data_IF_682916575972
#
_entry.id   IF_682916575972
#
_cell.length_a   1.000
_cell.length_b   1.000
_cell.length_c   1.000
_cell.angle_alpha   90.00
_cell.angle_beta   90.00
_cell.angle_gamma   90.00
#
_symmetry.space_group_name_H-M   'P 1'
#
loop_
_entity.id
_entity.type
_entity.pdbx_description
1 polymer ?
#
# COMPACT_ATOMS: atom_id res chain seq x y z
N UNK A 1 -31.12 2.26 -25.66
CA UNK A 1 -30.96 3.39 -24.91
C UNK A 1 -29.90 4.02 -25.86
N UNK A 2 -29.77 5.47 -25.69
CA UNK A 2 -28.61 6.07 -26.17
C UNK A 2 -27.29 5.92 -25.41
N UNK A 3 -26.16 5.85 -26.15
CA UNK A 3 -24.88 5.27 -25.45
C UNK A 3 -24.30 6.40 -24.01
N UNK A 4 -25.05 7.55 -24.16
CA UNK A 4 -24.96 8.35 -22.91
C UNK A 4 -25.64 8.31 -21.71
N UNK A 5 -26.96 7.62 -21.41
CA UNK A 5 -28.32 6.78 -20.91
C UNK A 5 -27.24 5.87 -20.57
N UNK A 6 -26.64 4.59 -21.58
CA UNK A 6 -25.75 3.82 -21.12
C UNK A 6 -24.55 3.64 -20.07
N UNK A 7 -23.90 4.93 -20.63
CA UNK A 7 -22.70 4.85 -19.47
C UNK A 7 -22.95 5.87 -18.03
N UNK A 8 -24.19 6.27 -18.31
CA UNK A 8 -24.28 6.69 -17.03
C UNK A 8 -25.18 5.98 -15.57
N UNK A 9 -25.81 4.64 -16.85
CA UNK A 9 -26.00 3.71 -15.88
C UNK A 9 -25.22 2.57 -15.41
N UNK A 10 -23.96 2.06 -16.40
CA UNK A 10 -22.44 1.84 -16.21
C UNK A 10 -21.95 2.57 -15.23
N UNK A 11 -21.63 3.86 -15.27
CA UNK A 11 -21.19 4.58 -13.96
C UNK A 11 -21.96 4.31 -12.49
N UNK A 12 -23.45 4.58 -12.56
CA UNK A 12 -24.13 4.56 -11.45
C UNK A 12 -23.52 2.93 -10.57
N UNK A 13 -24.05 2.51 -11.50
CA UNK A 13 -23.68 0.69 -11.17
C UNK A 13 -22.32 0.30 -10.66
N UNK A 14 -21.56 0.63 -11.42
CA UNK A 14 -19.94 0.95 -10.42
C UNK A 14 -19.61 1.82 -9.66
N UNK A 15 -19.88 3.22 -9.37
CA UNK A 15 -20.05 3.72 -8.37
C UNK A 15 -20.28 3.04 -6.74
N UNK A 16 -22.33 2.20 -7.29
CA UNK A 16 -22.54 1.73 -5.82
C UNK A 16 -21.35 0.41 -5.77
N UNK A 17 -20.73 -0.46 -6.69
CA UNK A 17 -20.30 -1.13 -6.65
C UNK A 17 -18.81 -0.63 -5.23
N UNK A 18 -18.16 0.54 -5.97
CA UNK A 18 -17.65 0.86 -4.92
C UNK A 18 -17.54 1.58 -3.63
N UNK A 19 -18.88 1.78 -3.58
CA UNK A 19 -19.47 1.71 -2.04
C UNK A 19 -19.58 0.57 -1.57
N UNK A 20 -19.56 -0.53 -1.90
CA UNK A 20 -19.55 -1.96 -1.41
C UNK A 20 -18.40 -2.29 -0.84
N UNK A 21 -17.17 -1.78 -1.53
CA UNK A 21 -15.56 -1.95 -1.54
C UNK A 21 -15.51 -1.16 -0.43
N UNK A 22 -15.79 -0.11 -0.46
CA UNK A 22 -15.55 0.76 0.42
C UNK A 22 -15.76 0.37 2.46
N UNK A 23 -17.24 0.12 2.14
CA UNK A 23 -17.55 -0.70 3.43
C UNK A 23 -16.68 -1.93 3.50
N UNK A 24 -16.10 -3.11 2.71
CA UNK A 24 -15.21 -3.83 3.28
C UNK A 24 -14.03 -2.89 3.26
N UNK A 25 -12.89 -2.04 2.71
CA UNK A 25 -12.14 -1.25 3.38
C UNK A 25 -12.25 -0.89 5.10
N UNK A 26 -13.59 -0.39 5.09
CA UNK A 26 -13.76 -0.18 6.68
C UNK A 26 -13.74 -1.10 7.82
N UNK A 27 -14.11 -2.49 7.14
CA UNK A 27 -14.45 -3.50 8.12
C UNK A 27 -12.53 -3.79 7.66
N UNK A 28 -11.94 -3.85 6.86
CA UNK A 28 -10.45 -4.47 6.52
C UNK A 28 -9.49 -3.49 7.87
N UNK A 29 -9.52 -1.96 7.44
CA UNK A 29 -8.96 -0.94 8.74
C UNK A 29 -9.42 -1.52 10.17
N UNK A 30 -10.90 -1.91 10.65
CA UNK A 30 -11.36 -2.46 11.48
C UNK A 30 -10.51 -3.26 12.19
N UNK A 31 -10.08 -4.40 11.23
CA UNK A 31 -9.65 -5.68 11.86
C UNK A 31 -7.59 -5.08 12.25
N UNK A 32 -7.61 -4.59 11.83
CA UNK A 32 -5.88 -4.32 11.77
C UNK A 32 -5.48 -2.93 12.84
N UNK A 33 -6.98 -2.53 13.96
CA UNK A 33 -6.74 -1.17 14.62
C UNK A 33 -7.64 -1.62 15.72
N UNK A 34 -8.49 -1.87 15.61
CA UNK A 34 -9.72 -1.57 16.57
C UNK A 34 -10.60 -2.90 17.07
N UNK A 35 -10.44 -4.25 16.26
CA UNK A 35 -11.06 -5.48 16.62
C UNK A 35 -10.97 -5.91 17.69
N UNK A 36 -11.78 -6.90 18.06
CA UNK A 36 -11.54 -7.70 19.35
C UNK A 36 -10.88 -9.09 18.95
N UNK A 37 -10.07 -9.10 19.42
CA UNK A 37 -9.36 -10.98 18.70
C UNK A 37 -10.11 -11.59 18.41
N UNK A 38 -11.26 -12.06 19.46
CA UNK A 38 -12.16 -13.20 19.29
C UNK A 38 -13.21 -12.92 17.98
N UNK A 39 -13.36 -12.09 17.64
CA UNK A 39 -14.00 -11.72 16.48
C UNK A 39 -13.36 -11.90 14.95
N UNK A 40 -12.27 -12.73 14.76
CA UNK A 40 -11.66 -13.39 13.50
C UNK A 40 -12.68 -14.07 12.88
N UNK A 41 -12.95 -14.63 13.50
CA UNK A 41 -13.44 -15.60 12.17
C UNK A 41 -15.19 -14.71 11.69
N UNK A 42 -15.70 -14.65 12.85
CA UNK A 42 -16.73 -13.46 12.11
C UNK A 42 -16.32 -12.64 11.44
N UNK A 43 -15.36 -11.60 11.34
CA UNK A 43 -14.90 -11.09 10.43
C UNK A 43 -14.39 -11.12 9.18
N UNK A 44 -14.03 -12.38 9.10
CA UNK A 44 -13.43 -13.14 8.19
C UNK A 44 -14.82 -13.44 6.80
N UNK A 45 -15.73 -14.00 7.75
CA UNK A 45 -17.06 -14.44 6.59
C UNK A 45 -17.79 -13.03 6.71
N UNK A 46 -17.47 -11.65 7.11
CA UNK A 46 -18.11 -10.59 6.90
C UNK A 46 -17.29 -9.83 5.49
N UNK A 47 -16.12 -10.28 4.94
CA UNK A 47 -15.52 -9.78 4.00
C UNK A 47 -15.62 -10.77 2.96
N UNK A 48 -15.67 -12.34 3.17
CA UNK A 48 -15.80 -13.01 2.26
C UNK A 48 -17.19 -13.36 1.23
N UNK A 49 -18.46 -12.64 2.21
CA UNK A 49 -19.78 -12.10 1.47
C UNK A 49 -19.41 -10.98 0.76
N UNK A 50 -18.72 -9.75 1.61
CA UNK A 50 -19.04 -8.82 0.15
C UNK A 50 -17.86 -8.75 -0.41
N UNK A 51 -17.03 -10.14 -0.78
CA UNK A 51 -15.92 -10.11 -1.86
C UNK A 51 -17.15 -10.62 -2.66
N UNK A 52 -17.80 -11.46 -1.94
CA UNK A 52 -18.57 -12.43 -3.04
C UNK A 52 -19.60 -11.36 -4.08
N UNK A 53 -19.74 -10.30 -3.20
CA UNK A 53 -21.13 -9.36 -3.87
C UNK A 53 -20.46 -8.64 -4.58
N UNK A 54 -19.42 -8.08 -4.31
CA UNK A 54 -18.37 -7.06 -5.03
C UNK A 54 -18.23 -8.06 -6.44
N UNK A 55 -18.00 -9.30 -6.23
CA UNK A 55 -17.27 -10.04 -7.19
C UNK A 55 -18.83 -10.13 -8.68
N UNK A 56 -19.67 -10.74 -8.05
CA UNK A 56 -20.80 -11.08 -8.53
C UNK A 56 -21.49 -9.72 -9.10
N UNK A 57 -21.15 -8.71 -8.57
CA UNK A 57 -21.90 -7.19 -9.67
C UNK A 57 -20.93 -6.60 -10.85
N UNK A 58 -19.54 -6.77 -10.26
CA UNK A 58 -18.51 -6.56 -11.32
C UNK A 58 -18.22 -7.70 -12.40
N UNK A 59 -19.12 -8.88 -12.24
CA UNK A 59 -18.67 -9.71 -13.15
C UNK A 59 -20.29 -10.32 -14.09
N UNK A 60 -21.61 -9.27 -13.94
CA UNK A 60 -22.73 -9.53 -13.84
C UNK A 60 -22.74 -9.18 -15.75
N UNK A 61 -23.42 -9.90 -16.42
CA UNK A 61 -23.66 -9.69 -17.58
C UNK A 61 -24.13 -8.27 -18.37
N UNK A 62 -24.88 -7.84 -17.32
CA UNK A 62 -24.95 -6.08 -18.15
C UNK A 62 -23.86 -5.41 -18.15
N UNK A 63 -23.06 -5.25 -17.06
CA UNK A 63 -21.81 -4.91 -17.38
C UNK A 63 -21.09 -5.10 -18.60
N UNK A 64 -21.15 -6.39 -19.13
CA UNK A 64 -20.11 -6.58 -20.77
C UNK A 64 -21.35 -6.17 -21.87
N UNK A 65 -22.85 -5.61 -21.61
CA UNK A 65 -23.55 -5.91 -23.09
C UNK A 65 -23.41 -4.16 -22.71
N UNK A 66 -23.50 -3.24 -21.81
CA UNK A 66 -23.00 -1.60 -21.41
C UNK A 66 -22.04 -1.12 -22.16
N UNK A 67 -20.75 -2.23 -21.90
CA UNK A 67 -19.68 -2.04 -22.36
C UNK A 67 -19.46 -1.98 -23.97
N UNK A 68 -20.04 -3.20 -24.17
CA UNK A 68 -19.63 -3.17 -25.72
C UNK A 68 -20.30 -2.56 -26.97
N UNK A 69 -21.86 -2.08 -25.89
CA UNK A 69 -22.69 -1.03 -26.63
C UNK A 69 -21.65 0.20 -27.04
N UNK A 70 -20.96 0.49 -25.26
CA UNK A 70 -20.44 1.95 -25.11
C UNK A 70 -19.04 2.30 -26.17
N UNK A 71 -18.31 0.74 -26.46
CA UNK A 71 -16.88 0.56 -27.17
C UNK A 71 -17.49 0.57 -28.93
N UNK A 72 -18.56 0.78 -29.49
CA UNK A 72 -19.26 0.99 -30.72
C UNK A 72 -19.38 2.66 -30.87
N UNK A 73 -19.39 3.70 -29.72
CA UNK A 73 -20.09 4.84 -29.38
C UNK A 73 -18.84 5.41 -29.56
N UNK A 74 -19.03 7.15 -29.92
CA UNK A 74 -18.19 7.99 -29.90
C UNK A 74 -17.54 8.60 -28.70
N UNK A 75 -18.25 8.07 -27.78
CA UNK A 75 -17.82 8.23 -26.15
C UNK A 75 -16.43 7.55 -25.75
N UNK A 76 -15.96 7.02 -26.97
CA UNK A 76 -14.46 6.58 -26.73
C UNK A 76 -13.61 7.49 -26.88
N UNK A 77 -13.96 8.71 -27.56
CA UNK A 77 -13.26 9.74 -28.34
C UNK A 77 -13.16 10.94 -27.90
N UNK A 78 -12.40 11.57 -27.27
CA UNK A 78 -10.94 11.02 -27.88
C UNK A 78 -10.45 10.18 -26.78
N UNK A 79 -9.53 9.46 -26.73
CA UNK A 79 -9.26 8.35 -26.21
C UNK A 79 -8.43 8.94 -24.79
N UNK A 80 -8.07 9.67 -24.31
CA UNK A 80 -7.79 10.27 -23.29
C UNK A 80 -8.54 10.90 -22.48
N UNK A 81 -10.08 11.26 -23.10
CA UNK A 81 -11.64 11.69 -22.14
C UNK A 81 -11.79 10.79 -21.24
N UNK A 82 -12.15 11.54 -19.97
CA UNK A 82 -12.57 10.93 -18.97
C UNK A 82 -13.58 9.54 -19.09
N UNK A 83 -14.50 9.57 -19.98
CA UNK A 83 -15.23 8.55 -20.39
C UNK A 83 -14.82 7.92 -21.15
N UNK A 84 -13.92 7.67 -21.85
CA UNK A 84 -12.96 6.95 -22.69
C UNK A 84 -12.01 6.23 -21.68
N UNK A 85 -11.71 6.75 -21.05
CA UNK A 85 -10.57 6.08 -20.05
C UNK A 85 -11.29 5.24 -19.21
N UNK A 86 -12.41 5.88 -18.43
CA UNK A 86 -13.22 4.66 -18.19
C UNK A 86 -14.04 3.18 -18.44
N UNK A 87 -14.35 3.61 -19.52
CA UNK A 87 -15.04 2.54 -20.55
C UNK A 87 -13.43 1.39 -20.85
N UNK A 88 -12.26 1.86 -20.77
CA UNK A 88 -11.10 0.91 -21.41
C UNK A 88 -10.65 0.41 -19.92
N UNK A 89 -10.78 0.99 -18.88
CA UNK A 89 -10.40 0.23 -17.36
C UNK A 89 -11.50 -0.71 -17.24
N UNK A 90 -12.56 -0.22 -17.18
CA UNK A 90 -13.99 -1.36 -16.89
C UNK A 90 -13.83 -2.53 -17.77
N UNK A 91 -13.94 -2.37 -19.34
CA UNK A 91 -13.69 -3.43 -20.19
C UNK A 91 -12.56 -4.54 -19.67
N UNK A 92 -11.93 -3.82 -19.42
CA UNK A 92 -10.38 -4.65 -18.85
C UNK A 92 -10.09 -5.23 -17.73
N UNK A 93 -10.96 -4.46 -16.44
CA UNK A 93 -11.17 -5.35 -15.78
C UNK A 93 -12.34 -6.19 -15.27
N UNK A 94 -13.55 -5.76 -16.01
CA UNK A 94 -14.58 -7.09 -16.44
C UNK A 94 -13.83 -8.30 -17.44
N UNK A 95 -13.90 -7.97 -18.06
CA UNK A 95 -13.02 -9.03 -18.76
C UNK A 95 -11.80 -10.14 -18.25
N UNK A 96 -11.08 -9.56 -17.01
CA UNK A 96 -10.37 -10.05 -16.09
C UNK A 96 -11.25 -10.73 -14.84
N UNK A 97 -12.02 -10.21 -14.53
CA UNK A 97 -12.97 -11.06 -13.20
C UNK A 97 -14.11 -11.59 -13.85
N UNK A 98 -13.85 -11.65 -14.89
CA UNK A 98 -15.07 -13.11 -15.55
C UNK A 98 -14.53 -14.18 -16.05
N UNK A 99 -13.11 -14.19 -16.01
CA UNK A 99 -12.54 -15.63 -15.91
C UNK A 99 -12.21 -16.09 -14.88
N UNK A 100 -12.75 -15.70 -13.56
CA UNK A 100 -12.46 -15.77 -11.94
C UNK A 100 -13.63 -16.51 -11.81
N UNK A 101 -14.07 -17.26 -11.22
CA UNK A 101 -15.49 -18.12 -10.69
C UNK A 101 -15.38 -17.62 -8.94
N UNK A 102 -16.67 -16.79 -9.08
CA UNK A 102 -16.98 -16.06 -7.41
C UNK A 102 -16.41 -17.22 -6.35
N UNK A 103 -16.91 -18.13 -6.31
CA UNK A 103 -16.58 -19.52 -5.10
C UNK A 103 -14.95 -19.13 -4.82
N UNK A 104 -14.14 -19.02 -5.79
CA UNK A 104 -12.29 -19.06 -5.93
C UNK A 104 -12.31 -17.53 -4.81
N UNK A 105 -13.12 -16.67 -5.47
CA UNK A 105 -12.51 -15.50 -5.03
C UNK A 105 -13.09 -15.07 -3.56
N UNK A 106 -14.48 -16.16 -3.05
CA UNK A 106 -14.72 -16.10 -1.83
C UNK A 106 -13.59 -16.60 -0.93
N UNK A 107 -13.25 -17.90 -1.45
CA UNK A 107 -12.34 -19.07 -0.79
C UNK A 107 -11.24 -18.35 -0.24
N UNK A 108 -10.73 -17.52 -1.35
CA UNK A 108 -8.83 -16.53 -1.62
C UNK A 108 -9.39 -15.54 -0.43
N UNK A 109 -10.62 -14.62 -0.78
CA UNK A 109 -10.93 -13.96 0.97
C UNK A 109 -10.68 -14.44 2.51
N UNK A 110 -11.52 -15.43 2.28
CA UNK A 110 -11.92 -16.12 3.48
C UNK A 110 -10.42 -16.81 4.03
N UNK A 111 -9.98 -17.36 3.39
CA UNK A 111 -8.66 -17.70 3.73
C UNK A 111 -7.67 -17.12 3.99
N UNK A 112 -7.26 -16.06 3.37
CA UNK A 112 -6.38 -14.76 3.69
C UNK A 112 -6.63 -13.75 4.97
N UNK A 113 -7.81 -13.70 4.77
CA UNK A 113 -8.69 -13.13 6.19
C UNK A 113 -8.60 -13.71 7.60
N UNK A 114 -8.11 -15.17 7.69
CA UNK A 114 -8.15 -16.32 8.89
C UNK A 114 -6.70 -16.32 8.90
N UNK A 115 -5.85 -16.54 8.09
CA UNK A 115 -4.11 -16.54 7.70
C UNK A 115 -3.79 -14.91 8.70
N UNK A 116 -4.24 -13.94 8.32
CA UNK A 116 -3.88 -12.79 8.70
C UNK A 116 -3.77 -12.71 10.14
N UNK A 117 -4.34 -13.37 10.97
CA UNK A 117 -4.07 -13.68 12.14
C UNK A 117 -3.33 -14.41 12.95
N UNK A 118 -3.52 -15.71 12.26
CA UNK A 118 -2.94 -17.16 12.31
C UNK A 118 -1.19 -16.57 12.37
N UNK A 119 -0.95 -15.39 11.04
CA UNK A 119 0.66 -14.97 10.71
C UNK A 119 1.03 -13.75 11.98
N UNK A 120 0.04 -12.94 12.56
CA UNK A 120 0.20 -12.24 13.63
C UNK A 120 0.53 -13.26 14.86
N UNK A 121 -0.02 -13.94 14.85
CA UNK A 121 0.55 -14.85 16.13
C UNK A 121 1.83 -16.07 16.17
N UNK A 122 1.74 -16.72 14.50
CA UNK A 122 2.97 -17.13 14.40
C UNK A 122 4.26 -16.05 14.34
N UNK A 123 4.29 -14.86 13.90
CA UNK A 123 5.15 -13.78 13.81
C UNK A 123 5.82 -13.54 15.50
N UNK A 124 4.88 -13.58 16.57
CA UNK A 124 4.84 -13.20 17.58
C UNK A 124 5.69 -14.45 18.51
N UNK A 125 5.15 -15.65 18.00
CA UNK A 125 6.23 -17.25 18.57
C UNK A 125 7.23 -17.15 17.64
N UNK A 126 7.43 -16.73 16.83
CA UNK A 126 8.57 -16.82 15.78
C UNK A 126 8.34 -18.50 14.88
N UNK A 127 6.86 -18.66 14.82
CA UNK A 127 6.88 -20.64 14.36
C UNK A 127 6.14 -20.18 13.29
N UNK A 128 6.96 -20.59 12.15
CA UNK A 128 6.49 -20.96 10.90
C UNK A 128 5.64 -21.85 10.81
N UNK A 129 5.71 -23.14 11.24
CA UNK A 129 4.76 -24.11 11.29
C UNK A 129 3.26 -24.13 11.41
N UNK A 130 3.00 -22.79 12.21
CA UNK A 130 1.50 -22.38 12.41
C UNK A 130 1.24 -22.33 11.37
N UNK A 131 1.58 -20.95 10.52
CA UNK A 131 1.53 -20.31 8.80
C UNK A 131 1.46 -20.86 8.12
N UNK A 132 2.61 -22.05 7.83
CA UNK A 132 3.11 -22.97 6.88
C UNK A 132 1.67 -23.36 6.18
N UNK A 133 0.79 -23.66 6.60
CA UNK A 133 -0.39 -25.06 5.73
C UNK A 133 -1.41 -23.64 5.33
N UNK A 134 -1.38 -22.48 5.64
CA UNK A 134 -2.25 -21.01 5.11
C UNK A 134 -1.84 -20.69 4.37
N UNK A 135 -0.13 -20.59 4.21
CA UNK A 135 0.61 -20.14 2.90
C UNK A 135 0.88 -20.88 1.79
N UNK A 136 0.51 -22.25 2.15
CA UNK A 136 0.37 -23.65 1.20
C UNK A 136 -0.98 -23.67 0.16
N UNK A 137 -2.18 -23.19 1.02
CA UNK A 137 -3.48 -22.65 0.32
C UNK A 137 -3.37 -21.58 -0.10
N UNK A 138 -2.83 -20.62 0.41
CA UNK A 138 -2.71 -19.40 -0.03
C UNK A 138 -2.29 -19.18 -1.75
N UNK A 139 -0.66 -19.96 -1.80
CA UNK A 139 -0.04 -19.94 -3.14
C UNK A 139 -0.73 -21.03 -3.92
N UNK A 140 -1.44 -22.10 -3.70
CA UNK A 140 -2.19 -22.95 -4.07
C UNK A 140 -3.34 -21.95 -5.56
N UNK A 141 -3.79 -21.23 -4.51
CA UNK A 141 -4.94 -20.76 -5.34
C UNK A 141 -4.63 -19.53 -5.58
N UNK A 142 -3.91 -19.03 -4.90
CA UNK A 142 -3.15 -17.65 -6.22
C UNK A 142 -2.79 -18.13 -7.64
N UNK A 143 -2.06 -19.09 -7.76
CA UNK A 143 -1.54 -20.05 -8.72
C UNK A 143 -2.68 -20.57 -9.64
N UNK A 144 -3.81 -20.76 -8.90
CA UNK A 144 -5.06 -21.36 -9.67
C UNK A 144 -5.42 -20.23 -10.42
N UNK A 145 -5.89 -18.78 -9.85
CA UNK A 145 -6.18 -17.71 -9.81
C UNK A 145 -5.21 -16.84 -11.31
N UNK A 146 -3.82 -17.32 -11.36
CA UNK A 146 -2.94 -16.92 -12.50
C UNK A 146 -3.20 -17.59 -13.79
N UNK A 147 -3.52 -18.75 -13.56
CA UNK A 147 -3.83 -19.67 -14.54
C UNK A 147 -4.71 -19.61 -15.07
N UNK A 148 -6.15 -18.71 -14.61
CA UNK A 148 -7.31 -18.45 -14.77
C UNK A 148 -7.56 -17.01 -15.69
N UNK A 149 -6.64 -16.01 -15.17
CA UNK A 149 -6.82 -15.05 -15.77
C UNK A 149 -5.70 -15.06 -17.11
N UNK A 150 -4.56 -16.10 -16.85
CA UNK A 150 -4.05 -16.31 -18.41
C UNK A 150 -2.65 -14.98 -18.74
N UNK A 151 -1.62 -15.67 -19.23
CA UNK A 151 -0.59 -15.00 -20.00
C UNK A 151 0.12 -15.56 -20.92
N UNK A 152 1.24 -14.12 -21.51
CA UNK A 152 1.84 -14.66 -22.87
C UNK A 152 3.13 -15.20 -22.46
N UNK A 153 3.49 -15.14 -20.89
CA UNK A 153 5.09 -15.71 -21.25
C UNK A 153 4.85 -16.35 -19.67
N UNK A 154 4.44 -15.96 -18.39
CA UNK A 154 4.94 -16.68 -17.34
C UNK A 154 3.37 -16.37 -16.47
N UNK A 155 2.96 -17.04 -15.15
CA UNK A 155 2.19 -16.95 -14.50
C UNK A 155 2.27 -15.53 -13.50
N UNK A 156 3.72 -15.64 -13.57
CA UNK A 156 3.99 -14.31 -12.67
C UNK A 156 3.54 -13.15 -13.00
N UNK A 157 3.44 -13.08 -14.36
CA UNK A 157 3.05 -11.57 -14.95
C UNK A 157 1.81 -11.70 -14.66
N UNK A 158 0.70 -12.69 -15.22
CA UNK A 158 -0.72 -12.50 -14.64
C UNK A 158 -0.78 -11.83 -13.25
N UNK A 159 0.21 -12.19 -12.13
CA UNK A 159 -0.21 -11.61 -10.93
C UNK A 159 0.53 -10.32 -10.91
N UNK A 160 1.22 -9.91 -11.59
CA UNK A 160 2.01 -8.58 -11.32
C UNK A 160 1.05 -7.63 -12.10
N UNK A 161 0.43 -7.72 -13.03
CA UNK A 161 -0.41 -6.94 -13.97
C UNK A 161 -1.85 -6.07 -12.95
N UNK A 162 -1.84 -7.49 -11.98
CA UNK A 162 -3.00 -6.89 -11.11
C UNK A 162 -2.42 -5.75 -9.94
N UNK A 163 -1.32 -5.68 -9.79
CA UNK A 163 -0.62 -4.19 -8.97
C UNK A 163 0.16 -3.37 -9.98
N UNK A 164 0.80 -3.69 -11.20
CA UNK A 164 1.05 -2.64 -12.28
C UNK A 164 1.03 -2.79 -13.69
N UNK A 165 0.04 -2.63 -14.10
CA UNK A 165 -0.12 -2.99 -15.42
C UNK A 165 0.58 -3.22 -16.36
N UNK A 166 0.86 -3.78 -17.17
CA UNK A 166 1.66 -3.82 -18.37
C UNK A 166 2.87 -4.21 -17.95
N UNK A 167 3.16 -4.37 -16.57
CA UNK A 167 4.53 -4.88 -16.49
C UNK A 167 4.71 -5.95 -16.50
N UNK A 168 6.07 -6.76 -16.78
CA UNK A 168 5.97 -7.88 -16.82
C UNK A 168 7.59 -8.39 -15.67
N UNK A 169 7.85 -10.02 -15.41
CA UNK A 169 9.17 -10.09 -14.54
C UNK A 169 10.22 -9.74 -15.39
N UNK A 170 10.17 -10.07 -16.91
CA UNK A 170 11.16 -9.69 -17.78
C UNK A 170 11.73 -8.25 -17.22
N UNK A 171 10.92 -7.34 -17.11
CA UNK A 171 11.25 -5.91 -17.14
C UNK A 171 11.53 -5.40 -15.85
N UNK A 172 10.92 -5.89 -14.54
CA UNK A 172 11.14 -5.99 -13.72
C UNK A 172 12.81 -6.77 -13.73
N UNK A 173 13.17 -7.77 -14.11
CA UNK A 173 14.69 -8.02 -14.01
C UNK A 173 15.54 -7.28 -14.91
N UNK A 174 14.70 -6.89 -15.38
CA UNK A 174 15.88 -5.56 -16.19
C UNK A 174 16.05 -4.23 -16.08
N UNK A 175 15.10 -3.89 -14.66
CA UNK A 175 15.09 -2.89 -13.28
C UNK A 175 16.34 -2.95 -12.46
N UNK A 176 16.24 -4.69 -12.15
CA UNK A 176 17.10 -4.66 -11.24
C UNK A 176 18.39 -4.80 -11.54
N UNK A 177 18.87 -5.31 -12.74
CA UNK A 177 20.21 -5.44 -12.77
C UNK A 177 21.02 -4.77 -13.03
N UNK A 178 21.01 -3.05 -13.23
CA UNK A 178 22.18 -2.22 -12.42
C UNK A 178 22.37 -1.97 -11.18
N UNK A 179 21.19 -1.83 -10.54
CA UNK A 179 20.82 -1.68 -8.90
C UNK A 179 21.86 -2.89 -8.28
N UNK A 180 21.11 -4.13 -8.43
CA UNK A 180 22.09 -5.74 -8.36
C UNK A 180 23.49 -5.46 -8.07
N UNK A 181 23.95 -4.66 -9.46
CA UNK A 181 25.59 -4.94 -9.57
C UNK A 181 26.28 -3.73 -8.84
N UNK A 182 25.44 -2.89 -8.62
CA UNK A 182 25.90 -1.19 -7.84
C UNK A 182 25.65 -1.29 -6.77
N UNK A 183 24.50 -1.68 -6.18
CA UNK A 183 23.99 -1.56 -4.66
C UNK A 183 25.46 -2.69 -3.85
N UNK A 184 25.26 -3.19 -3.56
CA UNK A 184 26.23 -4.33 -2.63
C UNK A 184 27.72 -3.62 -3.06
N UNK A 185 28.30 -2.90 -3.92
CA UNK A 185 29.60 -1.88 -4.16
C UNK A 185 29.76 -0.48 -3.38
N UNK A 186 28.42 0.23 -2.96
CA UNK A 186 27.89 1.07 -2.31
C UNK A 186 27.76 1.01 -1.08
N UNK A 187 26.81 -0.23 -0.58
CA UNK A 187 27.19 -0.60 0.67
C UNK A 187 28.91 -0.76 1.03
N UNK A 188 29.22 -1.77 0.38
CA UNK A 188 30.61 -2.11 0.81
C UNK A 188 31.52 -0.60 0.92
N UNK A 189 31.40 0.94 0.26
CA UNK A 189 32.26 1.35 0.22
C UNK A 189 31.37 2.60 1.53
N UNK A 190 29.93 2.67 2.03
CA UNK A 190 29.33 3.38 2.87
C UNK A 190 30.16 2.46 4.43
N UNK A 191 30.07 1.24 4.18
CA UNK A 191 30.95 0.53 5.72
C UNK A 191 31.87 0.76 5.90
N UNK A 192 32.95 0.35 4.98
CA UNK A 192 33.88 1.10 4.93
C UNK A 192 34.94 2.37 5.08
N UNK A 193 34.24 3.68 5.05
CA UNK A 193 33.91 4.61 5.16
C UNK A 193 34.41 5.04 6.75
N UNK A 194 35.52 6.19 6.55
CA UNK A 194 35.64 6.43 8.22
C UNK A 194 35.12 7.28 9.14
N UNK A 195 34.31 7.83 8.61
CA UNK A 195 33.04 8.21 9.23
C UNK A 195 31.85 7.27 9.40
N UNK A 196 31.38 6.95 10.11
CA UNK A 196 30.41 6.08 10.73
C UNK A 196 29.14 7.13 11.43
N UNK A 197 27.74 6.80 10.94
CA UNK A 197 26.45 8.01 11.57
C UNK A 197 26.73 6.89 12.99
N UNK A 198 26.23 7.78 14.27
CA UNK A 198 25.83 7.18 15.47
C UNK A 198 24.57 6.87 15.81
N UNK A 199 24.22 5.56 15.39
CA UNK A 199 22.57 5.01 15.03
C UNK A 199 22.33 5.17 16.90
N UNK A 200 23.13 5.00 18.08
CA UNK A 200 22.27 4.46 19.34
C UNK A 200 21.70 6.22 19.51
N UNK A 201 21.78 7.33 19.23
CA UNK A 201 20.94 8.47 18.93
C UNK A 201 19.20 7.38 19.12
N UNK A 202 19.09 7.40 17.98
CA UNK A 202 17.94 7.05 17.19
C UNK A 202 17.40 5.74 18.19
N UNK A 203 18.15 5.01 19.73
CA UNK A 203 17.60 4.21 20.30
C UNK A 203 17.46 4.40 21.80
N UNK A 204 18.01 5.84 21.74
CA UNK A 204 17.36 6.47 22.92
C UNK A 204 15.98 6.23 23.55
N UNK A 205 15.47 6.56 24.46
CA UNK A 205 14.25 6.60 25.27
C UNK A 205 13.42 8.11 24.21
N UNK A 206 12.29 7.42 23.72
CA UNK A 206 11.66 7.94 22.93
C UNK A 206 10.21 7.99 23.15
N UNK A 207 9.59 8.57 24.64
CA UNK A 207 8.12 8.16 24.94
C UNK A 207 6.84 8.08 23.83
N UNK A 208 6.11 7.38 24.03
CA UNK A 208 5.11 6.79 22.92
C UNK A 208 4.06 8.42 22.89
N UNK A 209 4.04 8.84 23.99
CA UNK A 209 2.90 10.13 23.91
C UNK A 209 3.37 11.47 23.46
N UNK A 210 4.64 11.45 23.87
CA UNK A 210 5.71 12.42 22.38
C UNK A 210 5.96 12.01 21.16
N UNK A 211 6.27 10.80 20.58
CA UNK A 211 6.26 10.64 19.26
C UNK A 211 4.64 10.91 18.92
N UNK A 212 3.71 10.55 19.42
CA UNK A 212 2.62 10.60 18.44
C UNK A 212 2.24 12.01 18.46
N UNK A 213 2.22 13.13 19.24
CA UNK A 213 2.33 14.29 19.65
C UNK A 213 3.27 15.11 18.80
N UNK A 214 4.69 14.55 18.10
CA UNK A 214 5.53 15.40 16.72
C UNK A 214 4.81 14.00 15.74
N UNK A 215 4.47 13.32 15.63
CA UNK A 215 3.89 12.52 14.29
C UNK A 215 2.73 13.60 13.55
N UNK A 216 1.60 13.63 14.78
CA UNK A 216 0.61 14.44 14.48
C UNK A 216 0.76 15.98 13.84
N UNK A 217 1.89 16.70 14.71
CA UNK A 217 2.40 17.61 14.33
C UNK A 217 3.08 17.66 13.05
N UNK A 218 4.41 16.89 12.70
CA UNK A 218 4.50 16.46 11.46
C UNK A 218 3.61 16.51 9.91
N UNK A 219 2.84 15.55 10.58
CA UNK A 219 1.74 15.18 9.15
C UNK A 219 0.83 16.66 9.11
N UNK A 220 0.43 17.23 9.98
CA UNK A 220 -0.20 18.89 9.62
C UNK A 220 0.89 19.48 9.03
N UNK A 221 1.92 19.70 9.42
CA UNK A 221 2.61 20.85 8.68
C UNK A 221 2.86 20.20 7.28
N UNK A 222 2.99 18.60 6.81
CA UNK A 222 3.15 18.31 5.86
C UNK A 222 1.84 18.99 4.54
N UNK A 223 0.41 18.76 5.22
CA UNK A 223 -0.47 18.99 4.57
C UNK A 223 -1.77 17.83 4.96
N UNK A 224 -1.44 16.90 5.76
CA UNK A 224 -2.60 16.67 6.37
C UNK A 224 -3.83 16.84 7.09
N UNK A 225 -4.83 16.76 6.21
CA UNK A 225 -5.96 17.18 6.49
C UNK A 225 -6.72 16.26 7.64
N UNK A 226 -6.88 16.40 8.81
CA UNK A 226 -7.66 15.92 10.35
C UNK A 226 -9.02 15.69 9.66
N UNK A 227 -9.38 16.74 9.14
CA UNK A 227 -10.98 16.65 8.91
C UNK A 227 -11.54 15.59 8.13
N UNK A 228 -10.81 15.29 7.22
CA UNK A 228 -10.89 14.18 6.14
C UNK A 228 -9.74 12.77 6.64
N UNK A 229 -9.45 12.56 7.46
CA UNK A 229 -8.31 11.50 8.09
C UNK A 229 -7.72 11.28 9.61
N UNK A 230 -7.07 10.65 9.74
CA UNK A 230 -7.01 9.39 11.46
C UNK A 230 -5.34 9.31 11.31
N UNK A 231 -4.68 8.97 12.50
CA UNK A 231 -3.58 8.44 12.79
C UNK A 231 -4.00 7.55 13.56
N UNK A 232 -3.69 6.23 13.28
CA UNK A 232 -3.65 5.02 14.55
C UNK A 232 -2.37 4.13 14.83
N UNK A 233 -2.17 3.48 15.95
CA UNK A 233 -1.42 2.69 16.04
C UNK A 233 -1.51 1.40 15.43
N UNK A 234 -0.78 0.66 14.66
CA UNK A 234 -1.30 -1.01 14.41
C UNK A 234 0.19 -1.77 14.66
N UNK A 235 0.04 -2.79 14.29
CA UNK A 235 1.28 -3.95 13.90
C UNK A 235 1.95 -3.34 13.23
N UNK A 236 1.58 -3.16 11.31
CA UNK A 236 2.08 -3.10 10.24
C UNK A 236 1.66 -1.78 9.61
N UNK A 237 2.14 -0.73 9.40
CA UNK A 237 1.65 0.67 8.90
C UNK A 237 0.93 0.45 7.30
N UNK A 238 0.03 1.26 7.64
CA UNK A 238 -0.53 1.06 6.04
C UNK A 238 -1.83 2.58 5.97
N UNK A 239 -2.04 2.76 4.91
CA UNK A 239 -2.31 4.05 4.38
C UNK A 239 -3.85 3.46 3.37
N UNK A 240 -5.04 4.07 3.76
CA UNK A 240 -6.31 3.69 3.20
C UNK A 240 -7.11 4.54 2.84
N UNK A 241 -8.11 4.93 1.79
CA UNK A 241 -8.74 5.83 0.99
C UNK A 241 -10.27 5.13 1.41
N UNK A 242 -11.30 5.16 2.20
CA UNK A 242 -12.30 4.70 2.35
C UNK A 242 -13.02 5.33 1.69
N UNK A 243 -13.48 6.48 0.75
CA UNK A 243 -14.43 7.54 0.99
C UNK A 243 -13.68 9.02 0.32
N UNK A 244 -13.77 9.89 -0.46
CA UNK A 244 -13.42 11.12 -0.46
C UNK A 244 -14.27 11.72 0.85
N UNK A 245 -12.89 12.41 1.88
CA UNK A 245 -12.81 13.04 3.18
C UNK A 245 -13.12 11.82 3.76
N UNK A 246 -12.17 10.71 3.85
CA UNK A 246 -11.74 9.42 4.72
C UNK A 246 -10.97 8.98 4.12
N UNK A 247 -9.55 9.37 4.14
CA UNK A 247 -7.80 8.92 4.21
C UNK A 247 -7.11 8.53 5.56
N UNK A 248 -7.51 7.03 5.45
CA UNK A 248 -6.61 6.92 7.00
C UNK A 248 -5.40 5.73 6.80
N UNK A 249 -4.51 6.71 8.41
CA UNK A 249 -3.12 6.22 8.18
C UNK A 249 -3.00 5.42 9.09
N UNK A 250 -1.75 4.68 9.16
CA UNK A 250 -1.51 4.07 10.49
C UNK A 250 -0.11 4.27 10.59
N UNK A 251 0.69 3.97 12.29
CA UNK A 251 2.06 3.93 12.46
C UNK A 251 1.84 2.77 13.40
N UNK A 252 3.17 2.88 14.07
CA UNK A 252 4.10 1.70 14.67
C UNK A 252 5.23 2.74 15.64
N UNK A 253 4.88 2.46 17.41
CA UNK A 253 5.58 3.11 18.07
C UNK A 253 6.36 1.94 18.82
N UNK A 254 7.54 2.22 18.96
CA UNK A 254 8.55 1.78 19.76
C UNK A 254 9.42 2.89 20.75
N UNK A 255 8.99 2.23 22.02
CA UNK A 255 9.88 3.48 23.15
C UNK A 255 11.28 3.83 23.18
N UNK A 256 11.95 2.79 22.30
CA UNK A 256 13.22 2.15 21.90
C UNK A 256 13.90 2.58 21.00
N UNK A 257 13.01 3.09 20.21
CA UNK A 257 13.29 3.29 18.64
C UNK A 257 12.15 4.42 17.88
N UNK A 258 12.93 5.75 17.06
CA UNK A 258 12.65 6.84 16.68
C UNK A 258 11.49 6.62 15.56
N UNK A 259 12.73 6.23 14.38
CA UNK A 259 12.53 5.46 12.82
C UNK A 259 11.24 5.30 12.69
N UNK A 260 10.83 4.22 13.52
CA UNK A 260 9.68 3.12 13.10
C UNK A 260 8.05 4.02 13.09
N UNK A 261 8.09 4.71 14.10
CA UNK A 261 6.72 5.74 14.32
C UNK A 261 6.89 6.77 13.05
N UNK A 262 8.19 7.85 13.20
CA UNK A 262 8.35 9.16 12.32
C UNK A 262 8.17 8.71 11.05
N UNK A 263 9.11 8.35 10.68
CA UNK A 263 9.31 7.82 9.06
C UNK A 263 8.07 6.92 8.63
N UNK A 264 7.78 5.84 9.51
CA UNK A 264 6.35 4.82 8.63
C UNK A 264 5.26 6.42 8.53
N UNK A 265 4.90 6.75 9.45
CA UNK A 265 3.84 8.17 9.50
C UNK A 265 4.22 9.13 8.17
N UNK A 266 5.32 9.50 8.23
CA UNK A 266 5.26 10.39 7.02
C UNK A 266 5.09 9.70 5.65
N UNK A 267 6.11 8.06 5.34
CA UNK A 267 6.08 7.09 4.57
C UNK A 267 4.15 6.96 4.57
N UNK A 268 3.20 7.11 5.05
CA UNK A 268 1.88 6.98 4.53
C UNK A 268 0.80 7.83 4.75
N UNK A 269 1.48 8.88 4.72
CA UNK A 269 1.31 10.33 4.47
C UNK A 269 1.65 10.49 2.97
N UNK A 270 2.94 10.07 2.54
CA UNK A 270 2.69 10.37 1.49
C UNK A 270 1.79 9.43 0.13
N UNK A 271 1.18 8.45 0.82
CA UNK A 271 -0.09 7.75 0.15
C UNK A 271 -1.24 8.52 0.61
N UNK A 272 -1.32 8.94 1.78
CA UNK A 272 -2.50 9.73 1.76
C UNK A 272 -2.75 11.00 0.84
N UNK A 273 -1.72 11.54 1.32
CA UNK A 273 -1.58 12.85 -0.09
C UNK A 273 -1.93 12.54 -1.62
N UNK A 274 -1.54 11.34 -1.48
CA UNK A 274 -2.15 11.14 -3.17
C UNK A 274 -3.38 11.03 -2.97
N UNK A 275 -3.83 9.96 -2.50
CA UNK A 275 -5.50 9.70 -2.65
C UNK A 275 -6.34 10.74 -1.76
N UNK A 276 -5.75 11.98 -0.81
CA UNK A 276 -6.96 12.90 -1.01
C UNK A 276 -6.56 14.21 -2.02
N UNK A 277 -5.47 13.86 -2.72
CA UNK A 277 -5.64 15.10 -4.24
C UNK A 277 -5.89 14.25 -5.44
N UNK A 278 -6.95 13.09 -5.34
CA UNK A 278 -7.60 12.58 -6.81
C UNK A 278 -8.84 13.46 -5.92
N UNK A 279 -9.44 13.44 -7.83
CA UNK A 279 -10.71 14.45 -8.00
C UNK A 279 -11.77 13.37 -7.63
N UNK A 280 -12.43 14.08 -6.53
CA UNK A 280 -13.72 13.55 -5.66
C UNK A 280 -14.95 13.35 -6.64
N UNK A 281 -14.70 14.23 -7.53
CA UNK A 281 -16.08 13.87 -8.53
C UNK A 281 -15.99 13.02 -9.53
N UNK A 282 -14.63 12.02 -9.52
CA UNK A 282 -14.88 11.00 -10.52
C UNK A 282 -14.79 9.51 -9.22
N UNK A 283 -14.75 9.73 -8.02
CA UNK A 283 -14.74 9.13 -6.87
C UNK A 283 -15.68 7.39 -7.41
N UNK A 284 -14.84 6.15 -6.94
CA UNK A 284 -15.64 5.25 -7.83
C UNK A 284 -15.51 5.07 -9.26
N UNK A 285 -14.68 5.78 -9.92
CA UNK A 285 -14.39 5.13 -11.12
C UNK A 285 -12.89 5.13 -11.40
N UNK A 286 -12.70 4.72 -12.95
CA UNK A 286 -11.16 4.46 -12.96
C UNK A 286 -10.45 5.69 -12.88
N UNK A 287 -10.84 7.05 -13.50
CA UNK A 287 -10.51 7.86 -13.13
C UNK A 287 -9.94 8.75 -12.07
N UNK A 288 -10.89 8.28 -11.34
CA UNK A 288 -10.58 9.02 -9.86
C UNK A 288 -10.18 7.87 -8.80
N UNK A 289 -9.35 6.77 -9.13
CA UNK A 289 -8.49 5.79 -8.42
C UNK A 289 -7.48 6.14 -8.35
N UNK A 290 -6.31 5.77 -8.42
CA UNK A 290 -4.86 5.84 -7.93
C UNK A 290 -4.37 4.61 -9.14
N UNK A 291 -3.38 5.12 -9.89
CA UNK A 291 -3.44 4.30 -11.42
C UNK A 291 -2.56 3.24 -10.89
N UNK A 292 -1.59 2.57 -10.05
CA UNK A 292 -0.71 1.67 -10.04
C UNK A 292 -0.18 1.95 -8.12
N UNK A 293 0.56 0.40 -7.88
CA UNK A 293 1.21 0.39 -6.51
C UNK A 293 2.39 1.13 -6.85
N UNK A 294 2.96 1.10 -7.81
CA UNK A 294 4.12 1.77 -8.15
C UNK A 294 4.61 3.30 -8.07
N UNK A 295 2.72 3.50 -8.63
CA UNK A 295 3.47 5.15 -8.50
C UNK A 295 2.56 5.63 -7.61
N UNK A 296 1.44 4.67 -6.52
CA UNK A 296 1.38 5.12 -4.96
C UNK A 296 2.89 5.15 -4.08
N UNK A 297 3.42 3.87 -4.23
CA UNK A 297 4.81 3.94 -3.70
C UNK A 297 6.06 5.10 -3.76
N UNK A 298 6.07 5.76 -5.37
CA UNK A 298 6.83 6.84 -5.55
C UNK A 298 6.33 7.83 -4.63
N UNK A 299 4.74 8.28 -4.18
CA UNK A 299 4.35 9.08 -3.56
C UNK A 299 4.96 9.18 -1.91
N UNK A 300 4.65 7.74 -1.55
CA UNK A 300 5.34 7.15 -0.07
C UNK A 300 6.74 7.85 -0.26
N UNK A 301 7.26 7.03 -0.57
CA UNK A 301 9.20 7.28 -0.91
C UNK A 301 9.44 8.59 -1.28
N UNK A 302 8.56 9.31 -2.17
CA UNK A 302 8.36 10.92 -2.16
C UNK A 302 8.72 11.51 -1.16
N UNK A 303 7.80 11.55 -0.20
CA UNK A 303 7.83 12.06 1.45
C UNK A 303 8.67 11.56 2.69
N UNK A 304 8.59 9.86 2.75
CA UNK A 304 9.48 9.60 3.58
C UNK A 304 11.13 9.93 3.20
N UNK A 305 11.87 10.11 2.58
CA UNK A 305 12.78 9.87 2.09
C UNK A 305 12.94 11.34 1.22
N UNK A 306 13.22 11.63 0.14
CA UNK A 306 13.77 12.59 -0.42
C UNK A 306 13.15 13.99 0.05
N UNK A 307 12.11 13.74 0.74
CA UNK A 307 11.48 15.12 1.63
C UNK A 307 12.08 14.89 3.50
N UNK A 308 11.59 13.94 3.68
CA UNK A 308 11.43 13.60 5.59
C UNK A 308 12.55 13.15 6.29
N UNK A 309 13.95 12.65 5.26
CA UNK A 309 15.48 12.48 5.39
C UNK A 309 16.24 13.38 4.92
N UNK A 310 15.69 14.27 4.21
CA UNK A 310 16.32 15.49 3.81
C UNK A 310 16.78 16.17 5.17
N UNK A 311 17.97 17.09 4.27
CA UNK A 311 18.51 18.35 5.31
C UNK A 311 17.80 19.07 5.85
N UNK A 312 17.25 19.67 4.87
CA UNK A 312 16.30 20.97 4.50
C UNK A 312 15.18 20.67 5.25
N UNK A 313 14.35 19.48 4.99
CA UNK A 313 13.55 19.17 6.00
C UNK A 313 13.76 19.52 7.86
N UNK A 314 15.04 18.64 8.13
CA UNK A 314 15.42 18.77 9.67
C UNK A 314 15.50 20.31 10.31
N UNK A 315 16.25 21.20 8.92
CA UNK A 315 16.51 22.28 9.57
C UNK A 315 15.37 22.98 10.30
N UNK A 316 14.03 22.73 9.44
CA UNK A 316 13.20 23.22 9.99
C UNK A 316 12.26 22.41 11.05
N UNK A 317 12.19 21.01 10.94
CA UNK A 317 11.64 20.15 12.59
C UNK A 317 12.64 19.89 13.32
N UNK A 318 14.00 19.84 13.28
CA UNK A 318 14.75 19.55 14.08
C UNK A 318 14.76 20.12 15.45
N UNK A 319 14.70 21.56 15.51
CA UNK A 319 14.31 22.18 16.78
C UNK A 319 13.17 22.23 17.36
N UNK A 320 12.16 21.74 16.48
CA UNK A 320 10.77 21.15 17.40
C UNK A 320 11.07 19.88 17.80
N UNK A 321 11.38 19.02 17.17
CA UNK A 321 11.43 17.75 17.75
C UNK A 321 12.96 17.64 18.91
N UNK A 322 13.71 18.72 19.52
CA UNK A 322 14.31 18.61 20.63
C UNK A 322 13.44 19.20 21.94
N UNK A 323 12.56 20.01 21.55
CA UNK A 323 11.29 20.14 22.02
C UNK A 323 10.22 19.00 22.92
N UNK A 324 10.38 17.94 21.81
CA UNK A 324 9.21 17.01 22.32
C UNK A 324 10.49 15.86 22.72
N UNK A 325 11.55 16.18 22.78
CA UNK A 325 12.46 14.31 23.44
C UNK A 325 13.32 15.10 23.65
N UNK A 326 13.59 14.93 24.90
CA UNK A 326 14.86 14.93 25.82
C UNK A 326 16.17 14.37 25.27
N UNK A 327 15.78 13.06 24.65
CA UNK A 327 16.80 12.08 23.82
C UNK A 327 17.60 12.78 22.97
N UNK A 328 17.13 14.33 22.32
CA UNK A 328 17.80 14.67 21.05
C UNK A 328 18.62 16.06 21.77
N UNK A 329 18.30 16.36 22.97
CA UNK A 329 18.95 17.66 23.60
C UNK A 329 20.38 18.45 23.06
N UNK A 330 21.24 17.07 23.82
CA UNK A 330 22.45 17.20 23.74
C UNK A 330 23.18 16.68 22.38
N UNK A 331 22.36 16.48 20.83
CA UNK A 331 22.55 16.00 19.83
C UNK A 331 22.50 17.13 19.10
N UNK A 332 23.52 17.51 17.80
CA UNK A 332 23.61 18.75 17.07
C UNK A 332 22.82 17.80 15.92
N UNK A 333 22.16 18.64 14.90
CA UNK A 333 21.51 18.55 13.79
C UNK A 333 21.97 17.75 12.78
N UNK A 334 23.29 18.01 12.40
CA UNK A 334 24.79 17.25 11.80
C UNK A 334 24.82 15.96 11.93
N UNK A 335 24.50 15.21 13.26
CA UNK A 335 24.59 13.69 14.25
C UNK A 335 23.25 13.35 13.68
N UNK A 336 22.60 13.74 13.92
CA UNK A 336 21.17 13.92 14.07
C UNK A 336 20.55 13.35 12.93
N UNK A 337 21.06 14.12 11.24
CA UNK A 337 20.48 14.18 9.96
C UNK A 337 21.37 13.12 9.36
N UNK A 338 22.64 12.99 9.98
CA UNK A 338 23.32 11.51 9.56
C UNK A 338 23.29 9.55 10.19
N UNK A 339 22.60 10.32 11.46
CA UNK A 339 21.85 9.18 12.16
C UNK A 339 20.37 8.69 10.83
N UNK A 340 19.89 9.25 10.79
CA UNK A 340 18.58 8.89 10.08
C UNK A 340 18.89 8.46 8.98
N UNK A 341 19.63 8.51 8.42
CA UNK A 341 20.19 8.19 6.89
C UNK A 341 21.77 7.19 6.74
N UNK A 342 21.53 6.38 8.03
CA UNK A 342 22.53 5.14 8.57
C UNK A 342 22.06 4.04 7.45
N UNK A 343 23.19 3.48 6.90
CA UNK A 343 23.30 2.82 5.74
C UNK A 343 23.82 1.29 6.50
N UNK A 344 22.83 0.38 6.73
CA UNK A 344 23.63 -1.32 7.45
C UNK A 344 22.35 -2.25 7.04
N UNK A 345 23.04 -3.04 6.37
CA UNK A 345 22.39 -4.18 6.34
C UNK A 345 21.59 -4.96 7.33
N UNK A 346 20.36 -5.05 7.35
CA UNK A 346 19.69 -5.70 8.04
C UNK A 346 18.79 -6.71 7.52
N UNK A 347 17.73 -7.17 8.80
CA UNK A 347 16.75 -8.45 8.19
C UNK A 347 15.40 -8.33 7.45
N UNK A 348 15.04 -6.99 8.57
CA UNK A 348 13.35 -6.69 8.25
C UNK A 348 13.53 -5.04 7.34
N UNK A 349 12.72 -5.91 5.97
CA UNK A 349 12.29 -4.65 4.83
C UNK A 349 11.79 -3.47 5.50
N UNK A 350 11.35 -3.01 6.19
CA UNK A 350 10.38 -2.34 6.18
C UNK A 350 11.14 -1.06 7.41
N UNK A 351 12.19 -1.60 7.93
CA UNK A 351 12.79 -0.86 8.68
C UNK A 351 14.55 -0.67 7.90
N UNK A 352 14.43 -1.49 6.63
CA UNK A 352 16.10 -1.51 6.39
C UNK A 352 16.16 0.31 5.55
N UNK A 353 17.40 0.86 5.15
CA UNK A 353 17.66 1.72 4.65
C UNK A 353 17.30 2.00 3.44
N UNK A 354 17.84 3.70 2.54
CA UNK A 354 17.36 3.88 1.20
C UNK A 354 18.13 2.88 0.28
N UNK A 355 19.19 2.55 0.83
CA UNK A 355 20.32 2.17 -0.39
C UNK A 355 20.05 0.27 -0.09
N UNK A 356 19.64 -0.13 0.92
CA UNK A 356 19.72 -1.72 1.02
C UNK A 356 17.90 -2.21 1.20
N UNK A 357 17.54 -1.06 1.02
CA UNK A 357 15.83 -1.91 0.58
C UNK A 357 15.44 -2.41 -0.07
N UNK A 358 15.94 -2.12 -1.63
CA UNK A 358 15.43 -2.23 -2.70
C UNK A 358 15.93 -4.38 -3.01
N UNK A 359 17.25 -4.55 -2.25
CA UNK A 359 18.07 -5.95 -2.28
C UNK A 359 16.75 -6.44 -1.30
N UNK A 360 16.10 -6.29 -0.26
CA UNK A 360 15.19 -6.88 -0.04
C UNK A 360 13.94 -7.11 -0.66
N UNK A 361 13.25 -6.18 -1.40
CA UNK A 361 12.46 -6.22 -2.72
C UNK A 361 12.84 -7.08 -3.53
N UNK A 362 13.34 -7.37 -4.25
CA UNK A 362 14.80 -8.23 -5.06
C UNK A 362 14.67 -10.04 -4.47
N UNK A 363 15.14 -9.90 -3.97
CA UNK A 363 15.07 -11.42 -2.75
C UNK A 363 14.15 -11.52 -2.71
N UNK A 364 12.37 -10.90 -2.29
CA UNK A 364 10.96 -11.27 -2.69
C UNK A 364 10.28 -11.55 -3.86
N UNK A 365 11.57 -10.96 -5.47
CA UNK A 365 11.07 -11.53 -6.36
C UNK A 365 11.27 -12.43 -6.52
N UNK A 366 12.79 -13.00 -6.70
CA UNK A 366 13.13 -13.81 -6.71
C UNK A 366 12.86 -15.28 -5.95
N UNK A 367 12.11 -15.11 -5.22
CA UNK A 367 11.55 -16.20 -4.39
C UNK A 367 10.21 -16.81 -4.84
#
# INVERSE_FOLDING_TARGET
MDAQSIYQSLENWQKETALLGSISGVLGWDQRVMMPPKAAPHRANQLALLSGMIHQRSTDPRVGEWLSQLEQSDLTQPPDSITAVNIRQWRREYDKLTKIPTELVIEFTRTTSLAEKVWEEAREESDFSLFQPHLEKIVKLVREIAELLGYEREPYDALLDEYEQGMTAQEVERLFEPLRRRTPELVAQIQNAPRQPDTSILRRHYPRAAQEAFCRLVAERIGFDWQRGRLDPTVHPFAIRLTPGDVRITTRYYEDFLNPSLFGTIHELGHALYEMGLPEEYWGTPMGASTSLGVHESQSRMWENFVGRSRAFWEYFYPIAQQHFDALKDTPLDDFVFAVNAVQPSTIRVEADEVTYNLHIMLRFEL
#
